data_IF_702456500301
#
_entry.id   IF_702456500301
#
_cell.length_a   1.000
_cell.length_b   1.000
_cell.length_c   1.000
_cell.angle_alpha   90.00
_cell.angle_beta   90.00
_cell.angle_gamma   90.00
#
_symmetry.space_group_name_H-M   'P 1'
#
loop_
_entity.id
_entity.type
_entity.pdbx_description
1 polymer ?
#
# COMPACT_ATOMS: atom_id res chain seq x y z
N UNK A 1 -74.66 33.14 -53.05
CA UNK A 1 -73.98 31.54 -53.29
C UNK A 1 -73.58 31.22 -51.73
N UNK A 2 -74.28 30.18 -51.01
CA UNK A 2 -73.55 30.00 -49.13
C UNK A 2 -73.29 28.56 -49.57
N UNK A 3 -71.95 27.77 -49.93
CA UNK A 3 -71.88 27.02 -49.69
C UNK A 3 -72.11 25.95 -48.13
N UNK A 4 -73.16 25.12 -48.68
CA UNK A 4 -73.70 24.47 -47.60
C UNK A 4 -72.81 23.50 -46.75
N UNK A 5 -72.49 23.96 -46.03
CA UNK A 5 -71.57 22.47 -44.92
C UNK A 5 -72.58 21.99 -44.10
N UNK A 6 -72.47 20.23 -44.57
CA UNK A 6 -73.21 19.59 -44.51
C UNK A 6 -72.74 19.03 -43.07
N UNK A 7 -73.27 18.48 -42.58
CA UNK A 7 -72.91 17.84 -40.89
C UNK A 7 -72.09 16.99 -41.18
N UNK A 8 -71.35 15.91 -42.37
CA UNK A 8 -70.92 15.01 -42.80
C UNK A 8 -69.09 15.49 -42.50
N UNK A 9 -69.16 16.66 -43.29
CA UNK A 9 -67.62 17.74 -42.75
C UNK A 9 -67.55 18.06 -41.60
N UNK A 10 -68.41 18.41 -40.86
CA UNK A 10 -68.58 18.77 -39.26
C UNK A 10 -67.92 17.30 -38.59
N UNK A 11 -68.38 16.43 -39.06
CA UNK A 11 -68.17 14.75 -38.21
C UNK A 11 -66.43 14.83 -38.18
N UNK A 12 -66.58 14.49 -39.62
CA UNK A 12 -65.05 14.06 -39.64
C UNK A 12 -63.55 14.75 -39.16
N UNK A 13 -63.67 16.46 -39.18
CA UNK A 13 -63.38 17.40 -38.69
C UNK A 13 -63.14 17.81 -37.42
N UNK A 14 -64.49 17.16 -37.00
CA UNK A 14 -64.53 17.47 -35.29
C UNK A 14 -64.20 16.45 -34.58
N UNK A 15 -64.06 15.00 -35.02
CA UNK A 15 -63.96 13.41 -34.89
C UNK A 15 -62.47 13.60 -34.81
N UNK A 16 -61.58 14.57 -35.15
CA UNK A 16 -60.22 14.16 -35.45
C UNK A 16 -59.61 15.19 -34.13
N UNK A 17 -60.59 16.19 -33.87
CA UNK A 17 -60.06 17.19 -32.65
C UNK A 17 -60.55 17.17 -31.46
N UNK A 18 -61.99 16.05 -31.60
CA UNK A 18 -61.97 15.58 -30.27
C UNK A 18 -61.70 14.28 -29.71
N UNK A 19 -61.08 13.53 -30.38
CA UNK A 19 -60.18 12.11 -29.87
C UNK A 19 -58.76 12.60 -29.81
N UNK A 20 -58.36 13.64 -30.42
CA UNK A 20 -57.34 14.07 -29.86
C UNK A 20 -57.15 15.42 -28.90
N UNK A 21 -58.06 15.52 -28.72
CA UNK A 21 -58.24 17.15 -28.01
C UNK A 21 -57.99 16.59 -26.60
N UNK A 22 -56.95 17.00 -25.63
CA UNK A 22 -56.28 17.20 -24.57
C UNK A 22 -56.45 16.27 -23.23
N UNK A 23 -57.88 15.86 -23.40
CA UNK A 23 -58.10 14.94 -22.30
C UNK A 23 -58.78 13.31 -22.31
N UNK A 24 -58.76 13.06 -23.30
CA UNK A 24 -59.27 11.83 -24.04
C UNK A 24 -58.17 10.82 -24.74
N UNK A 25 -56.74 11.22 -24.69
CA UNK A 25 -56.19 10.43 -24.58
C UNK A 25 -55.37 9.51 -23.22
N UNK A 26 -56.40 9.27 -22.66
CA UNK A 26 -56.17 8.68 -21.29
C UNK A 26 -55.77 7.38 -21.28
N UNK A 27 -55.14 6.71 -20.38
CA UNK A 27 -53.67 5.99 -20.81
C UNK A 27 -54.34 4.55 -21.48
N UNK A 28 -55.67 4.33 -21.37
CA UNK A 28 -56.15 3.29 -22.50
C UNK A 28 -56.49 3.56 -24.11
N UNK A 29 -56.29 4.74 -24.81
CA UNK A 29 -56.43 5.11 -26.24
C UNK A 29 -55.27 4.98 -26.58
N UNK A 30 -53.98 5.37 -25.99
CA UNK A 30 -52.62 4.53 -26.25
C UNK A 30 -52.31 3.29 -26.28
N UNK A 31 -53.84 1.90 -27.10
CA UNK A 31 -54.03 0.66 -26.82
C UNK A 31 -52.76 -0.02 -27.36
N UNK A 32 -51.97 -0.59 -27.14
CA UNK A 32 -50.98 -1.35 -27.18
C UNK A 32 -50.37 -1.55 -28.24
N UNK A 33 -51.08 -1.31 -29.59
CA UNK A 33 -49.96 -1.41 -31.13
C UNK A 33 -49.69 -0.57 -31.13
N UNK A 34 -49.73 1.06 -30.81
CA UNK A 34 -49.35 2.27 -31.16
C UNK A 34 -47.68 2.48 -30.78
N UNK A 35 -47.34 1.92 -29.31
CA UNK A 35 -46.22 1.90 -28.78
C UNK A 35 -45.88 0.72 -29.14
N UNK A 36 -45.14 0.32 -30.21
CA UNK A 36 -44.17 -0.18 -30.74
C UNK A 36 -42.90 -0.37 -29.99
N UNK A 37 -41.67 -2.09 -30.16
CA UNK A 37 -40.82 -1.53 -29.43
C UNK A 37 -39.89 -0.73 -30.43
N UNK A 38 -40.36 -0.68 -31.63
CA UNK A 38 -39.22 0.29 -32.51
C UNK A 38 -40.06 1.66 -32.05
N UNK A 39 -40.96 2.05 -31.68
CA UNK A 39 -41.42 2.98 -30.96
C UNK A 39 -40.36 3.56 -29.40
N UNK A 40 -40.28 2.60 -29.14
CA UNK A 40 -39.44 2.66 -27.64
C UNK A 40 -37.93 2.48 -28.38
N UNK A 41 -37.38 2.57 -29.56
CA UNK A 41 -36.29 2.04 -29.85
C UNK A 41 -35.34 2.54 -28.86
N UNK A 42 -34.21 3.66 -29.03
CA UNK A 42 -33.27 3.71 -28.68
C UNK A 42 -33.45 4.89 -26.95
N UNK A 43 -34.17 6.44 -26.94
CA UNK A 43 -34.09 7.03 -26.28
C UNK A 43 -35.48 7.31 -25.65
N UNK A 44 -35.44 7.30 -24.71
CA UNK A 44 -37.08 7.88 -24.01
C UNK A 44 -36.98 8.76 -23.03
N UNK A 45 -37.57 9.56 -23.28
CA UNK A 45 -37.06 10.74 -22.46
C UNK A 45 -38.45 10.61 -21.04
N UNK A 46 -38.06 10.37 -19.86
CA UNK A 46 -38.73 10.42 -18.47
C UNK A 46 -38.66 11.46 -17.94
N UNK A 47 -39.69 12.50 -18.29
CA UNK A 47 -39.61 13.86 -17.36
C UNK A 47 -40.21 13.06 -16.30
N UNK A 48 -40.28 14.23 -14.89
CA UNK A 48 -40.35 14.40 -13.61
C UNK A 48 -39.66 13.51 -12.81
N UNK A 49 -40.28 12.22 -12.30
CA UNK A 49 -39.89 11.54 -10.76
C UNK A 49 -40.52 10.58 -11.02
N UNK A 50 -39.45 9.66 -12.42
CA UNK A 50 -40.37 8.17 -12.99
C UNK A 50 -39.95 7.29 -11.52
N UNK A 51 -40.76 6.27 -10.70
CA UNK A 51 -40.86 5.20 -10.85
C UNK A 51 -40.36 4.10 -11.37
N UNK A 52 -39.64 3.29 -10.89
CA UNK A 52 -39.58 1.75 -11.38
C UNK A 52 -39.16 0.53 -10.17
N UNK A 53 -39.29 -0.39 -10.52
CA UNK A 53 -38.90 -2.08 -9.25
C UNK A 53 -37.96 -1.43 -8.67
N UNK A 54 -37.38 -1.47 -7.02
CA UNK A 54 -35.85 -1.90 -7.04
C UNK A 54 -35.57 -3.31 -7.11
N UNK A 55 -34.70 -3.38 -7.78
CA UNK A 55 -33.86 -4.87 -8.24
C UNK A 55 -33.10 -5.02 -6.90
N UNK A 56 -32.75 -6.49 -6.89
CA UNK A 56 -31.81 -6.99 -5.88
C UNK A 56 -30.45 -6.50 -6.01
N UNK A 57 -29.64 -6.12 -5.12
CA UNK A 57 -28.21 -5.41 -5.35
C UNK A 57 -27.54 -6.65 -6.69
N UNK A 58 -28.33 -7.80 -6.50
CA UNK A 58 -27.36 -8.86 -7.45
C UNK A 58 -27.66 -9.19 -8.48
N UNK A 59 -28.54 -8.27 -9.49
CA UNK A 59 -29.19 -7.87 -10.90
C UNK A 59 -27.84 -7.19 -11.47
N UNK A 60 -27.83 -8.12 -12.76
CA UNK A 60 -26.66 -7.68 -13.58
C UNK A 60 -27.02 -7.56 -15.21
N UNK A 61 -28.47 -7.34 -14.91
CA UNK A 61 -29.23 -7.61 -16.23
C UNK A 61 -29.73 -5.36 -16.91
N UNK A 62 -29.96 -5.21 -17.90
CA UNK A 62 -29.89 -3.79 -18.35
C UNK A 62 -31.48 -3.02 -18.02
N UNK A 63 -32.06 -3.97 -16.82
CA UNK A 63 -33.22 -3.12 -16.28
C UNK A 63 -32.18 -1.84 -15.43
N UNK A 64 -33.83 -0.64 -15.68
CA UNK A 64 -33.29 1.12 -14.83
C UNK A 64 -33.05 0.57 -13.59
N UNK A 65 -32.15 0.94 -12.96
CA UNK A 65 -31.48 1.07 -11.93
C UNK A 65 -32.33 2.25 -11.42
N UNK A 66 -32.74 1.63 -9.87
CA UNK A 66 -33.93 3.07 -8.60
C UNK A 66 -32.58 3.12 -8.29
N UNK A 67 -32.52 4.80 -7.34
CA UNK A 67 -31.55 4.95 -6.64
C UNK A 67 -31.08 4.21 -5.10
N UNK A 68 -32.34 4.08 -5.02
CA UNK A 68 -32.58 2.97 -3.71
C UNK A 68 -31.84 2.06 -3.70
N UNK A 69 -31.45 1.07 -5.10
CA UNK A 69 -30.24 -0.16 -5.65
C UNK A 69 -29.38 0.37 -5.36
N UNK A 70 -29.12 2.10 -6.13
CA UNK A 70 -28.25 2.47 -6.29
C UNK A 70 -27.31 1.86 -4.74
N UNK A 71 -28.05 3.35 -3.97
CA UNK A 71 -27.62 3.71 -2.52
C UNK A 71 -27.04 1.96 -1.64
N UNK A 72 -28.12 1.33 -2.01
CA UNK A 72 -28.05 -0.43 -1.53
C UNK A 72 -26.55 -1.12 -1.91
N UNK A 73 -26.31 -0.72 -2.99
CA UNK A 73 -25.17 -1.46 -3.90
C UNK A 73 -23.70 -0.43 -3.34
N UNK A 74 -23.73 0.45 -3.37
CA UNK A 74 -22.85 1.64 -2.53
C UNK A 74 -22.30 0.90 -1.51
N UNK A 75 -23.66 1.04 0.01
CA UNK A 75 -23.38 0.84 0.76
C UNK A 75 -23.22 -0.53 1.18
N UNK A 76 -23.20 -1.36 0.53
CA UNK A 76 -22.32 -2.96 0.32
C UNK A 76 -21.48 -3.20 -0.33
N UNK A 77 -20.91 -2.45 -1.34
CA UNK A 77 -19.45 -2.34 -1.65
C UNK A 77 -18.87 -1.67 -0.11
N UNK A 78 -18.95 -0.49 -0.18
CA UNK A 78 -18.17 -0.06 1.65
C UNK A 78 -18.18 -1.09 2.55
N UNK A 79 -19.11 -1.48 2.51
CA UNK A 79 -19.43 -2.66 4.33
C UNK A 79 -18.33 -3.08 4.03
N UNK A 80 -18.42 -4.39 2.41
CA UNK A 80 -17.53 -5.03 2.44
C UNK A 80 -15.54 -4.65 2.24
N UNK A 81 -15.67 -3.54 1.80
CA UNK A 81 -14.54 -2.71 2.39
C UNK A 81 -14.27 -2.42 3.45
N UNK A 82 -14.99 -1.89 4.28
CA UNK A 82 -14.64 -1.26 5.66
C UNK A 82 -14.36 -3.00 6.64
N UNK A 83 -15.33 -3.87 6.74
CA UNK A 83 -15.47 -5.00 7.10
C UNK A 83 -13.76 -6.54 7.21
N UNK A 84 -12.86 -5.73 5.61
CA UNK A 84 -12.13 -6.51 5.31
C UNK A 84 -10.71 -5.55 5.91
N UNK A 85 -11.01 -4.14 6.25
CA UNK A 85 -9.70 -3.47 6.55
C UNK A 85 -9.47 -3.62 7.76
N UNK A 86 -10.18 -3.65 9.14
CA UNK A 86 -9.31 -3.95 10.61
C UNK A 86 -8.56 -5.03 10.58
N UNK A 87 -8.62 -6.43 9.74
CA UNK A 87 -7.29 -7.39 10.19
C UNK A 87 -6.50 -6.85 9.51
N UNK A 88 -6.37 -6.45 8.28
CA UNK A 88 -5.29 -6.09 7.47
C UNK A 88 -4.39 -5.00 8.45
N UNK A 89 -5.26 -3.83 9.20
CA UNK A 89 -4.70 -3.20 9.71
C UNK A 89 -3.98 -3.17 10.89
N UNK A 90 -4.80 -4.22 11.57
CA UNK A 90 -3.88 -4.82 12.73
C UNK A 90 -2.92 -5.65 12.77
N UNK A 91 -2.55 -6.13 11.45
CA UNK A 91 -1.23 -7.06 10.69
C UNK A 91 -0.26 -6.11 10.44
N UNK A 92 -0.61 -5.12 9.89
CA UNK A 92 0.55 -4.27 9.71
C UNK A 92 0.93 -3.43 10.79
N UNK A 93 -0.19 -3.40 11.62
CA UNK A 93 0.24 -2.71 13.39
C UNK A 93 0.66 -3.84 14.17
N UNK A 94 0.73 -4.68 14.07
CA UNK A 94 1.95 -6.17 14.52
C UNK A 94 3.47 -6.27 14.01
N UNK A 95 2.87 -6.11 12.99
CA UNK A 95 4.32 -6.36 11.26
C UNK A 95 5.55 -4.82 12.33
N UNK A 96 4.93 -3.43 12.06
CA UNK A 96 5.12 -2.54 13.00
C UNK A 96 5.69 -2.06 14.20
N UNK A 97 5.33 -2.73 15.45
CA UNK A 97 5.44 -3.34 16.42
C UNK A 97 6.88 -4.50 16.60
N UNK A 98 6.50 -5.56 15.70
CA UNK A 98 7.99 -6.28 15.69
C UNK A 98 8.72 -5.76 14.98
N UNK A 99 8.89 -4.68 13.96
CA UNK A 99 9.93 -4.40 13.88
C UNK A 99 10.34 -2.84 15.00
N UNK A 100 9.59 -2.88 15.87
CA UNK A 100 9.75 -1.35 16.99
C UNK A 100 9.77 -0.23 16.26
N UNK A 101 8.87 0.24 15.81
CA UNK A 101 7.89 0.96 14.98
C UNK A 101 9.14 1.60 14.46
N UNK A 102 10.27 1.31 14.10
CA UNK A 102 11.34 2.07 13.20
C UNK A 102 11.53 2.42 11.68
N UNK A 103 11.18 3.68 11.83
CA UNK A 103 10.81 4.29 10.33
C UNK A 103 12.34 4.27 9.36
N UNK A 104 13.56 3.81 9.75
CA UNK A 104 14.88 3.85 9.32
C UNK A 104 15.50 2.15 9.83
N UNK A 105 14.75 1.08 9.91
CA UNK A 105 14.98 -0.07 10.03
C UNK A 105 15.80 -0.78 9.06
N UNK A 106 16.56 -0.32 8.15
CA UNK A 106 17.27 -1.17 6.84
C UNK A 106 18.47 -0.33 7.48
N UNK A 107 18.35 0.87 7.56
CA UNK A 107 20.03 1.88 8.49
C UNK A 107 20.10 1.09 9.75
N UNK A 108 19.17 0.89 10.48
CA UNK A 108 19.59 0.63 12.01
C UNK A 108 20.19 -0.72 11.78
N UNK A 109 19.76 -1.47 10.92
CA UNK A 109 20.30 -3.23 10.92
C UNK A 109 21.38 -2.98 10.03
N UNK A 110 21.94 -2.01 9.33
CA UNK A 110 22.80 -1.63 8.21
C UNK A 110 24.15 -1.41 9.43
N UNK A 111 24.03 -0.27 9.79
CA UNK A 111 24.48 -0.33 11.26
C UNK A 111 25.20 -0.72 12.35
N UNK A 112 24.53 -1.41 12.93
CA UNK A 112 24.16 -2.43 13.68
C UNK A 112 25.27 -3.63 12.91
N UNK A 113 25.51 -3.90 11.70
CA UNK A 113 26.39 -4.77 11.31
C UNK A 113 27.73 -4.16 10.90
N UNK A 114 27.64 -3.39 10.13
CA UNK A 114 28.43 -2.20 9.94
C UNK A 114 29.67 -2.58 11.26
N UNK A 115 28.76 -2.32 12.24
CA UNK A 115 29.96 -2.76 13.50
C UNK A 115 30.98 -4.04 13.77
N UNK A 116 30.22 -5.02 13.01
CA UNK A 116 30.60 -6.17 13.80
C UNK A 116 31.96 -6.64 12.61
N UNK A 117 33.00 -7.13 12.88
CA UNK A 117 33.90 -8.06 12.23
C UNK A 117 33.53 -9.42 11.17
N UNK A 118 34.25 -9.31 9.75
CA UNK A 118 33.72 -10.33 9.19
C UNK A 118 34.48 -11.93 10.02
N UNK A 119 34.16 -12.98 9.87
CA UNK A 119 34.59 -13.81 10.50
C UNK A 119 36.16 -13.99 9.76
N UNK A 120 35.83 -14.12 8.75
CA UNK A 120 37.20 -14.44 7.91
C UNK A 120 38.44 -13.47 7.55
N UNK A 121 39.82 -13.39 8.04
CA UNK A 121 40.45 -11.86 7.96
C UNK A 121 39.66 -10.48 7.99
N UNK A 122 39.30 -10.06 9.34
CA UNK A 122 39.24 -8.99 9.52
C UNK A 122 39.56 -8.44 9.63
N UNK A 123 39.35 -6.99 8.88
CA UNK A 123 40.59 -5.61 8.47
C UNK A 123 40.29 -4.76 8.82
N UNK A 124 40.69 -4.21 10.03
CA UNK A 124 40.45 -3.13 11.38
C UNK A 124 40.93 -1.84 10.54
N UNK A 125 40.03 -1.13 10.54
CA UNK A 125 40.94 0.69 10.05
C UNK A 125 40.70 1.60 11.47
N UNK A 126 41.56 1.84 11.80
CA UNK A 126 42.21 2.48 13.25
C UNK A 126 42.78 1.85 13.84
N UNK A 127 42.52 2.14 15.50
CA UNK A 127 42.81 1.00 16.55
C UNK A 127 42.12 0.18 16.97
N UNK A 128 42.74 -0.96 17.48
CA UNK A 128 42.08 -2.47 17.45
C UNK A 128 42.38 -2.41 18.84
N UNK A 129 41.77 -2.64 19.76
CA UNK A 129 41.40 -3.27 21.01
C UNK A 129 41.11 -4.58 21.03
N UNK A 130 42.00 -5.41 21.60
CA UNK A 130 41.08 -7.01 21.49
C UNK A 130 40.43 -7.28 23.37
N UNK A 131 41.60 -6.82 24.46
CA UNK A 131 41.07 -6.80 25.63
C UNK A 131 41.91 -5.38 26.66
N UNK A 132 41.47 -4.65 27.04
CA UNK A 132 42.60 -3.66 27.87
C UNK A 132 42.53 -3.54 29.23
N UNK A 133 44.06 -3.25 29.31
CA UNK A 133 45.24 -2.98 28.29
C UNK A 133 45.89 -4.00 27.94
N UNK A 134 45.82 -5.49 27.95
CA UNK A 134 46.01 -6.86 27.31
C UNK A 134 46.94 -6.42 26.07
N UNK A 135 45.88 -6.17 25.36
CA UNK A 135 46.27 -5.94 23.27
C UNK A 135 45.75 -5.26 23.04
N UNK A 136 46.43 -4.31 22.12
CA UNK A 136 46.10 -2.87 21.70
C UNK A 136 46.93 -2.91 20.26
N UNK A 137 46.44 -2.64 19.38
CA UNK A 137 47.21 -1.80 17.59
C UNK A 137 46.62 -0.71 17.74
N UNK A 138 47.70 0.20 17.84
CA UNK A 138 47.57 1.86 17.29
C UNK A 138 47.83 1.64 16.08
N UNK A 139 46.86 1.92 15.30
CA UNK A 139 46.80 1.95 13.47
C UNK A 139 47.03 3.21 13.32
N UNK A 140 47.17 4.29 14.04
CA UNK A 140 47.66 5.35 13.89
C UNK A 140 48.86 6.19 13.69
N UNK A 141 49.30 5.46 14.83
CA UNK A 141 51.02 5.03 14.98
C UNK A 141 51.73 3.76 14.24
N UNK A 142 50.98 3.03 13.39
CA UNK A 142 51.47 1.92 13.27
C UNK A 142 52.29 0.88 14.41
N UNK A 143 51.73 1.04 16.32
CA UNK A 143 52.56 0.43 16.67
C UNK A 143 51.49 -0.74 17.44
N UNK A 144 52.27 -1.81 18.07
CA UNK A 144 51.54 -2.64 18.79
C UNK A 144 51.78 -2.71 20.66
N UNK A 145 50.79 -2.19 21.70
CA UNK A 145 50.99 -2.29 22.87
C UNK A 145 50.42 -3.56 23.63
N UNK A 146 51.17 -4.36 24.40
CA UNK A 146 50.98 -5.36 25.36
C UNK A 146 50.94 -5.13 26.83
N UNK A 147 49.54 -4.71 27.68
CA UNK A 147 49.63 -4.22 28.72
C UNK A 147 49.59 -3.08 29.06
N UNK A 148 49.46 -2.32 27.58
CA UNK A 148 49.43 -0.89 27.29
C UNK A 148 48.35 -0.23 26.47
N UNK A 149 47.73 0.82 26.68
CA UNK A 149 46.99 1.91 25.26
C UNK A 149 47.51 2.73 24.61
N UNK A 150 49.17 3.11 25.47
CA UNK A 150 49.42 3.95 24.94
C UNK A 150 50.79 3.84 24.24
N UNK A 151 51.29 2.89 23.08
CA UNK A 151 52.52 2.43 22.91
C UNK A 151 53.47 3.68 22.51
N UNK A 152 54.87 3.35 23.33
CA UNK A 152 55.81 4.95 23.10
C UNK A 152 56.64 4.22 21.96
N UNK A 153 56.56 3.22 21.56
CA UNK A 153 57.61 2.23 20.51
C UNK A 153 56.63 0.89 19.70
N UNK A 154 57.35 0.72 17.99
CA UNK A 154 56.52 -0.24 17.58
C UNK A 154 56.00 -1.48 18.65
N UNK A 155 56.71 -1.84 19.09
CA UNK A 155 56.37 -2.81 20.06
C UNK A 155 56.60 -2.53 21.78
N UNK A 156 55.57 -2.34 22.35
CA UNK A 156 55.59 -1.64 23.90
C UNK A 156 54.81 -2.97 24.50
N UNK A 157 55.72 -3.54 25.62
CA UNK A 157 55.53 -3.85 26.73
C UNK A 157 55.57 -3.45 27.80
N UNK A 158 54.55 -3.19 28.40
CA UNK A 158 53.90 -2.78 29.70
C UNK A 158 54.03 -3.63 30.92
N UNK A 159 54.57 -4.00 32.04
CA UNK A 159 53.80 -4.76 33.20
C UNK A 159 54.27 -3.74 34.55
N UNK A 160 53.51 -4.62 35.42
CA UNK A 160 53.63 -4.09 36.65
C UNK A 160 55.21 -4.47 36.87
N UNK A 161 55.66 -3.52 38.28
CA UNK A 161 56.72 -3.97 38.76
C UNK A 161 57.19 -5.28 39.34
N UNK A 162 58.58 -5.44 38.66
CA UNK A 162 59.11 -6.90 39.34
C UNK A 162 58.29 -8.41 38.53
N UNK A 163 57.39 -7.66 37.79
CA UNK A 163 56.78 -8.87 36.52
C UNK A 163 57.57 -9.15 35.51
N UNK A 164 57.65 -10.51 34.71
CA UNK A 164 58.54 -10.59 33.59
C UNK A 164 57.50 -10.41 32.64
N UNK A 165 58.34 -9.35 32.00
CA UNK A 165 57.59 -8.24 30.53
C UNK A 165 57.89 -9.55 29.38
N UNK A 166 58.75 -10.34 29.48
CA UNK A 166 59.17 -11.19 28.00
C UNK A 166 59.70 -12.39 28.28
N UNK A 167 59.08 -13.90 28.19
CA UNK A 167 59.35 -15.09 28.32
C UNK A 167 59.49 -15.30 27.40
N UNK A 168 60.51 -15.81 26.33
CA UNK A 168 61.05 -16.98 25.29
C UNK A 168 61.51 -18.13 25.57
N UNK A 169 61.03 -18.87 25.95
CA UNK A 169 61.15 -20.00 25.68
C UNK A 169 60.98 -20.73 24.40
N UNK A 170 62.21 -22.04 24.20
CA UNK A 170 62.38 -22.66 23.33
C UNK A 170 62.65 -23.75 23.53
N UNK A 171 62.22 -25.00 22.68
CA UNK A 171 61.88 -26.16 22.95
C UNK A 171 62.77 -27.01 21.63
N UNK A 172 64.59 -27.09 21.53
CA UNK A 172 65.24 -27.72 20.51
C UNK A 172 66.36 -26.94 20.44
N UNK A 173 67.25 -27.03 19.50
CA UNK A 173 68.71 -26.79 19.05
C UNK A 173 68.73 -25.04 18.49
N UNK A 174 68.44 -23.72 18.97
CA UNK A 174 68.63 -22.63 18.74
C UNK A 174 69.08 -21.94 18.24
N UNK A 175 68.36 -21.14 17.54
CA UNK A 175 69.27 -20.02 16.96
C UNK A 175 67.99 -18.50 16.79
N UNK A 176 68.14 -18.14 18.48
CA UNK A 176 67.80 -16.34 18.05
C UNK A 176 69.15 -15.69 17.71
N UNK A 177 68.85 -15.03 16.50
CA UNK A 177 69.74 -14.37 15.54
C UNK A 177 68.92 -12.57 15.84
N UNK A 178 68.78 -11.96 16.90
CA UNK A 178 68.96 -10.61 17.02
C UNK A 178 69.87 -9.86 15.33
N UNK A 179 69.37 -9.98 14.09
CA UNK A 179 70.44 -8.81 13.71
C UNK A 179 70.41 -7.60 13.72
N UNK A 180 71.44 -6.80 13.90
CA UNK A 180 71.84 -5.44 14.13
C UNK A 180 71.17 -4.87 12.55
#
# INVERSE_FOLDING_TARGET
MATKITSRVIADDAIIRATLGDDAIGVNEIADDAISSAAIGDDVALGGNPTTTTQSTSNDTTRIATTAFVQAAIDNDINTLIDSAPGTLNTLNEIAAALNDDPTFTTTVNNAIALKAPIANPVFTGNATFDSPTLYVDGSNDRVGIGTTSPGAKLHIEVADGAEFLKVTQTGNEHWAFKA
#
